data_IF_557665577153
#
_entry.id   IF_557665577153
#
_cell.length_a   1.000
_cell.length_b   1.000
_cell.length_c   1.000
_cell.angle_alpha   90.00
_cell.angle_beta   90.00
_cell.angle_gamma   90.00
#
_symmetry.space_group_name_H-M   'P 1'
#
loop_
_entity.id
_entity.type
_entity.pdbx_description
1 polymer ?
#
# COMPACT_ATOMS: atom_id res chain seq x y z
N UNK A 1 16.27 4.27 -27.11
CA UNK A 1 14.72 4.06 -27.09
C UNK A 1 14.44 2.48 -26.32
N UNK A 2 15.70 2.08 -25.70
CA UNK A 2 15.67 0.59 -25.25
C UNK A 2 15.63 0.01 -23.53
N UNK A 3 15.64 1.47 -22.68
CA UNK A 3 15.40 1.35 -21.48
C UNK A 3 13.93 1.73 -20.90
N UNK A 4 13.36 2.52 -21.81
CA UNK A 4 11.96 2.94 -20.93
C UNK A 4 10.99 1.40 -21.33
N UNK A 5 11.00 0.70 -22.38
CA UNK A 5 10.66 -0.39 -22.10
C UNK A 5 10.92 -1.38 -21.62
N UNK A 6 12.07 -1.53 -21.34
CA UNK A 6 12.90 -2.61 -19.78
C UNK A 6 12.33 -2.59 -18.49
N UNK A 7 12.21 -1.30 -18.03
CA UNK A 7 11.21 -0.52 -16.94
C UNK A 7 9.79 -1.24 -17.15
N UNK A 8 9.07 -0.94 -17.96
CA UNK A 8 7.45 -1.08 -18.19
C UNK A 8 7.80 -2.51 -18.22
N UNK A 9 8.36 -3.55 -18.52
CA UNK A 9 8.30 -4.83 -18.89
C UNK A 9 8.62 -5.01 -16.92
N UNK A 10 9.60 -5.00 -16.46
CA UNK A 10 10.00 -5.10 -15.08
C UNK A 10 8.77 -5.15 -14.03
N UNK A 11 8.47 -3.78 -14.11
CA UNK A 11 7.43 -3.71 -13.27
C UNK A 11 5.85 -3.96 -13.40
N UNK A 12 5.82 -4.56 -14.91
CA UNK A 12 4.99 -5.47 -14.71
C UNK A 12 4.81 -6.66 -14.44
N UNK A 13 6.05 -6.92 -14.29
CA UNK A 13 6.53 -8.46 -13.91
C UNK A 13 6.20 -8.36 -12.13
N UNK A 14 6.62 -7.52 -11.39
CA UNK A 14 6.60 -7.64 -10.77
C UNK A 14 5.19 -7.42 -10.17
N UNK A 15 4.47 -6.31 -10.71
CA UNK A 15 2.85 -6.14 -10.32
C UNK A 15 2.48 -7.78 -10.19
N UNK A 16 2.64 -8.62 -11.20
CA UNK A 16 1.72 -9.84 -11.48
C UNK A 16 2.29 -10.97 -10.51
N UNK A 17 3.44 -10.68 -9.70
CA UNK A 17 4.16 -11.44 -8.80
C UNK A 17 3.56 -10.62 -7.40
N UNK A 18 3.73 -9.93 -7.27
CA UNK A 18 3.08 -9.24 -5.88
C UNK A 18 1.42 -9.22 -5.72
N UNK A 19 1.06 -9.89 -4.30
CA UNK A 19 -0.58 -9.89 -3.92
C UNK A 19 -0.98 -8.59 -4.29
N UNK A 20 -0.46 -7.93 -3.82
CA UNK A 20 -0.79 -6.32 -4.02
C UNK A 20 -1.27 -6.11 -5.50
N UNK A 21 -0.91 -6.41 -6.38
CA UNK A 21 -0.82 -6.39 -7.93
C UNK A 21 -2.73 -7.02 -8.40
N UNK A 22 -3.33 -7.29 -7.04
CA UNK A 22 -4.81 -7.59 -7.21
C UNK A 22 -5.29 -6.64 -6.88
N UNK A 23 -4.70 -5.15 -6.40
CA UNK A 23 -5.14 -4.02 -6.01
C UNK A 23 -4.75 -2.76 -6.92
N UNK A 24 -5.27 -2.66 -8.43
CA UNK A 24 -4.22 -2.08 -8.76
C UNK A 24 -3.98 -0.43 -8.57
N UNK A 25 -4.85 0.10 -7.66
CA UNK A 25 -4.72 1.93 -7.06
C UNK A 25 -3.61 1.80 -5.87
N UNK A 26 -4.00 0.81 -4.91
CA UNK A 26 -2.83 0.54 -4.16
C UNK A 26 -1.56 0.02 -4.71
N UNK A 27 -1.60 -0.59 -5.71
CA UNK A 27 -0.44 -1.19 -6.39
C UNK A 27 0.39 -0.14 -7.18
N UNK A 28 -0.07 0.89 -7.55
CA UNK A 28 0.48 2.10 -8.24
C UNK A 28 0.43 3.03 -7.30
N UNK A 29 0.01 3.32 -5.90
CA UNK A 29 0.59 4.21 -5.16
C UNK A 29 1.94 4.20 -4.40
N UNK A 30 1.95 2.87 -4.02
CA UNK A 30 2.97 1.88 -3.55
C UNK A 30 4.17 2.22 -4.75
N UNK A 31 3.85 1.60 -5.68
CA UNK A 31 5.32 2.26 -6.41
C UNK A 31 5.51 2.91 -6.87
N UNK A 32 4.66 4.31 -6.68
CA UNK A 32 4.64 5.80 -7.07
C UNK A 32 5.71 6.35 -5.55
N UNK A 33 5.51 5.16 -4.52
CA UNK A 33 6.18 5.83 -3.44
C UNK A 33 7.74 5.46 -3.26
N UNK A 34 7.77 4.25 -4.11
CA UNK A 34 9.41 3.66 -4.18
C UNK A 34 9.73 5.06 -4.82
N UNK A 35 11.03 5.01 -4.79
CA UNK A 35 12.38 6.56 -5.42
C UNK A 35 12.83 5.25 -6.61
N UNK A 36 12.82 6.19 -7.53
CA UNK A 36 13.37 6.01 -8.87
C UNK A 36 14.46 4.88 -9.07
N UNK A 37 15.50 5.27 -8.42
CA UNK A 37 16.90 4.90 -8.45
C UNK A 37 16.69 3.41 -7.63
N UNK A 38 15.58 3.18 -6.09
CA UNK A 38 15.62 2.05 -5.88
C UNK A 38 14.83 1.22 -6.99
N UNK A 39 13.44 1.40 -7.66
CA UNK A 39 12.95 0.71 -8.47
C UNK A 39 13.73 0.35 -9.87
N UNK A 40 14.99 1.14 -10.22
CA UNK A 40 15.97 0.81 -11.07
C UNK A 40 16.76 -0.16 -10.66
N UNK A 41 17.42 -0.02 -9.48
CA UNK A 41 18.18 -1.28 -8.87
C UNK A 41 17.37 -2.82 -8.90
N UNK A 42 16.39 -2.36 -8.19
CA UNK A 42 16.27 -3.59 -7.52
C UNK A 42 15.26 -4.48 -8.73
N UNK A 43 15.52 -6.14 -8.83
CA UNK A 43 14.77 -7.23 -9.85
C UNK A 43 13.29 -6.78 -9.44
N UNK A 44 12.20 -7.52 -10.36
CA UNK A 44 11.21 -7.81 -10.31
C UNK A 44 10.65 -8.50 -9.37
N UNK A 45 11.59 -9.74 -9.33
CA UNK A 45 10.85 -10.24 -7.53
C UNK A 45 11.20 -9.17 -6.43
N UNK A 46 12.15 -8.79 -6.16
CA UNK A 46 12.44 -7.85 -5.16
C UNK A 46 11.78 -7.06 -4.98
N UNK A 47 11.38 -6.14 -6.28
CA UNK A 47 10.27 -5.23 -6.46
C UNK A 47 9.12 -5.49 -5.84
N UNK A 48 8.62 -6.82 -6.32
CA UNK A 48 7.37 -7.15 -5.68
C UNK A 48 6.99 -7.94 -4.59
N UNK A 49 8.41 -8.23 -3.64
CA UNK A 49 8.61 -8.42 -1.81
C UNK A 49 8.03 -7.41 -1.42
N UNK A 50 9.15 -6.38 -1.62
CA UNK A 50 8.65 -4.70 -1.39
C UNK A 50 7.10 -4.24 -1.46
N UNK A 51 6.90 -4.61 -2.12
CA UNK A 51 5.17 -3.73 -2.61
C UNK A 51 4.52 -4.65 -1.79
N UNK A 52 4.84 -6.05 -1.60
CA UNK A 52 4.02 -6.49 -0.70
C UNK A 52 4.03 -6.57 0.78
N UNK A 53 5.26 -6.46 1.03
CA UNK A 53 5.99 -5.79 2.63
C UNK A 53 5.21 -4.25 3.13
N UNK A 54 5.45 -3.28 2.04
CA UNK A 54 4.48 -2.30 2.24
C UNK A 54 2.87 -2.57 2.52
N UNK A 55 2.38 -3.41 1.62
CA UNK A 55 0.91 -3.69 1.49
C UNK A 55 1.09 -4.33 3.15
N UNK A 56 1.45 -5.41 3.72
CA UNK A 56 0.79 -6.12 4.61
C UNK A 56 1.42 -4.92 5.78
N UNK A 57 2.20 -4.20 5.88
CA UNK A 57 2.36 -2.81 6.77
C UNK A 57 1.34 -1.98 6.82
N UNK A 58 0.76 -1.52 5.86
CA UNK A 58 -0.96 -0.74 5.29
C UNK A 58 -1.84 -1.38 5.93
N UNK A 59 -2.21 -2.48 5.62
CA UNK A 59 -3.51 -3.76 6.38
C UNK A 59 -3.03 -3.59 7.74
N UNK A 60 -2.01 -3.89 8.81
CA UNK A 60 -1.79 -3.80 9.38
C UNK A 60 -1.88 -2.90 10.25
N UNK A 61 -1.52 -1.20 9.86
CA UNK A 61 -1.82 0.14 10.15
C UNK A 61 -3.12 0.10 10.61
N UNK A 62 -3.75 -0.06 9.49
CA UNK A 62 -5.25 -0.05 9.10
C UNK A 62 -5.93 -0.45 10.50
N UNK A 63 -5.62 -1.68 10.23
CA UNK A 63 -6.42 -2.40 11.63
C UNK A 63 -6.30 -2.40 13.06
N UNK A 64 -4.99 -1.65 13.26
CA UNK A 64 -4.54 -1.54 14.56
C UNK A 64 -5.32 0.40 14.69
N UNK A 65 -5.31 1.18 13.73
CA UNK A 65 -5.68 2.37 13.88
C UNK A 65 -7.64 1.88 13.92
N UNK A 66 -8.20 1.09 13.16
CA UNK A 66 -9.79 0.66 14.00
C UNK A 66 -10.26 0.41 15.15
N UNK A 67 -8.28 -0.55 15.72
CA UNK A 67 -9.20 -1.17 17.40
C UNK A 67 -8.50 0.27 18.02
N UNK A 68 -7.51 0.66 17.90
CA UNK A 68 -7.37 2.32 18.81
C UNK A 68 -8.70 3.30 18.67
N UNK A 69 -9.84 3.08 17.78
CA UNK A 69 -10.64 3.81 17.97
C UNK A 69 -11.81 3.59 18.64
N UNK A 70 -12.03 1.78 18.75
CA UNK A 70 -12.85 1.26 19.73
C UNK A 70 -12.28 1.35 21.20
N UNK A 71 -10.97 1.04 21.76
CA UNK A 71 -9.91 1.50 22.97
C UNK A 71 -10.52 2.82 23.41
N UNK A 72 -10.56 3.80 22.46
CA UNK A 72 -10.96 5.15 22.66
C UNK A 72 -12.46 5.34 22.92
N UNK A 73 -13.43 4.27 22.79
CA UNK A 73 -15.21 4.86 23.60
C UNK A 73 -15.32 5.61 22.27
N UNK A 74 -14.44 5.72 20.88
CA UNK A 74 -15.12 5.99 20.03
C UNK A 74 -15.46 5.36 18.50
N UNK A 75 -15.65 5.47 17.11
CA UNK A 75 -16.24 5.46 16.08
C UNK A 75 -15.85 6.07 14.98
N UNK A 76 -14.64 5.77 13.81
CA UNK A 76 -13.94 6.28 13.14
C UNK A 76 -15.12 6.45 11.76
N UNK A 77 -15.55 7.99 11.47
CA UNK A 77 -16.06 7.93 10.72
C UNK A 77 -15.52 8.23 9.09
N UNK A 78 -15.93 7.05 8.36
CA UNK A 78 -15.01 6.87 7.19
C UNK A 78 -15.38 8.40 5.94
N UNK A 79 -16.85 8.43 6.00
CA UNK A 79 -17.12 9.95 5.55
C UNK A 79 -16.62 10.74 5.67
N UNK A 80 -16.38 11.10 6.46
CA UNK A 80 -16.10 13.04 7.39
C UNK A 80 -14.48 12.49 7.99
N UNK A 81 -13.46 11.52 7.45
CA UNK A 81 -12.48 10.95 7.84
C UNK A 81 -12.26 11.90 9.05
N UNK A 82 -13.00 11.45 10.16
CA UNK A 82 -12.87 11.77 11.36
C UNK A 82 -13.35 10.98 12.70
N UNK A 83 -12.63 11.41 13.70
CA UNK A 83 -12.87 10.54 15.17
C UNK A 83 -14.26 11.13 15.63
N UNK A 84 -15.42 9.77 16.18
CA UNK A 84 -16.69 10.98 16.55
C UNK A 84 -16.60 10.15 18.19
N UNK A 85 -16.61 10.44 19.23
CA UNK A 85 -16.96 9.79 20.49
C UNK A 85 -18.32 9.15 20.81
N UNK A 86 -18.65 8.01 21.37
CA UNK A 86 -19.95 7.61 21.59
C UNK A 86 -20.35 8.20 22.85
N UNK A 87 -20.95 9.27 22.87
CA UNK A 87 -21.71 9.96 23.91
C UNK A 87 -22.80 8.94 24.39
N UNK A 88 -22.14 8.40 26.00
CA UNK A 88 -23.14 7.60 26.57
C UNK A 88 -24.53 8.31 26.66
N UNK A 89 -25.73 7.74 26.62
CA UNK A 89 -26.73 8.33 26.74
C UNK A 89 -27.81 8.06 28.00
#
# INVERSE_FOLDING_TARGET
MKTVTNHQIKVSRALKQAKVGAFPQSASAMLQAIPASARDTLTSAQLAELLDAMWSVAETSKSRAAREVVDEGGVWDARGQSFRELQEA
#
